data_IF_901650827244
#
_entry.id   IF_901650827244
#
_cell.length_a   1.000
_cell.length_b   1.000
_cell.length_c   1.000
_cell.angle_alpha   90.00
_cell.angle_beta   90.00
_cell.angle_gamma   90.00
#
_symmetry.space_group_name_H-M   'P 1'
#
loop_
_entity.id
_entity.type
_entity.pdbx_description
1 polymer ?
#
# COMPACT_ATOMS: atom_id res chain seq x y z
N UNK A 1 -22.57 17.93 6.17
CA UNK A 1 -22.46 17.23 4.76
C UNK A 1 -22.83 15.70 5.86
N UNK A 2 -23.59 15.29 5.37
CA UNK A 2 -24.24 13.94 5.95
C UNK A 2 -23.19 12.87 5.10
N UNK A 3 -22.42 11.80 5.33
CA UNK A 3 -21.11 10.75 4.74
C UNK A 3 -22.22 9.90 4.71
N UNK A 4 -22.04 9.53 2.98
CA UNK A 4 -22.93 8.32 2.64
C UNK A 4 -22.88 6.99 3.32
N UNK A 5 -21.63 7.23 3.51
CA UNK A 5 -20.65 5.62 3.79
C UNK A 5 -20.72 5.67 5.44
N UNK A 6 -20.47 4.41 5.83
CA UNK A 6 -20.37 4.02 7.02
C UNK A 6 -18.94 4.21 7.65
N UNK A 7 -18.19 4.53 8.57
CA UNK A 7 -16.46 4.43 8.56
C UNK A 7 -16.67 3.52 9.55
N UNK A 8 -15.15 2.78 9.69
CA UNK A 8 -14.75 1.79 10.08
C UNK A 8 -15.00 1.77 11.67
N UNK A 9 -15.30 3.07 12.43
CA UNK A 9 -15.61 3.53 14.03
C UNK A 9 -16.61 4.59 13.84
N UNK A 10 -17.60 4.40 14.36
CA UNK A 10 -18.65 5.45 15.23
C UNK A 10 -17.99 6.07 16.25
N UNK A 11 -17.74 7.63 15.56
CA UNK A 11 -17.10 8.91 16.70
C UNK A 11 -17.74 9.66 17.78
N UNK A 12 -19.15 9.77 17.15
CA UNK A 12 -19.99 10.36 17.84
C UNK A 12 -20.23 10.13 19.53
N UNK A 13 -19.67 11.26 19.66
CA UNK A 13 -19.66 11.78 21.31
C UNK A 13 -17.86 10.82 22.18
N UNK A 14 -17.63 10.67 21.27
CA UNK A 14 -15.79 10.33 21.41
C UNK A 14 -14.96 11.04 22.16
N UNK A 15 -14.36 11.34 22.93
CA UNK A 15 -13.39 12.43 23.22
C UNK A 15 -11.86 12.12 23.18
N UNK A 16 -11.37 13.01 22.02
CA UNK A 16 -9.89 12.67 21.56
C UNK A 16 -9.47 13.81 22.48
N UNK A 17 -7.98 13.94 22.87
CA UNK A 17 -7.21 14.81 22.72
C UNK A 17 -6.14 14.21 21.63
N UNK A 18 -5.47 15.34 20.73
CA UNK A 18 -3.79 14.72 20.19
C UNK A 18 -3.44 15.97 20.61
N UNK A 19 -1.80 15.68 20.66
CA UNK A 19 -0.98 15.75 21.49
C UNK A 19 0.28 15.42 19.78
N UNK A 20 1.26 16.86 19.54
CA UNK A 20 2.00 16.87 18.28
C UNK A 20 1.21 17.03 16.88
N UNK A 21 2.25 17.38 16.05
CA UNK A 21 1.63 17.64 14.65
C UNK A 21 1.37 16.32 14.18
N UNK A 22 0.24 16.27 13.18
CA UNK A 22 0.39 14.90 12.53
C UNK A 22 1.16 15.04 11.25
N UNK A 23 2.07 14.42 11.09
CA UNK A 23 3.12 14.73 9.43
C UNK A 23 2.67 14.65 8.39
N UNK A 24 1.22 13.28 8.11
CA UNK A 24 1.10 12.38 7.19
C UNK A 24 -0.45 12.42 7.40
N UNK A 25 -1.25 13.84 6.86
CA UNK A 25 -2.35 13.30 6.87
C UNK A 25 -3.11 13.40 5.73
N UNK A 26 -4.13 11.95 5.15
CA UNK A 26 -4.65 11.48 4.24
C UNK A 26 -5.10 12.64 3.42
N UNK A 27 -5.07 12.76 2.34
CA UNK A 27 -5.55 13.66 1.41
C UNK A 27 -7.26 13.31 1.07
N UNK A 28 -7.58 11.88 0.97
CA UNK A 28 -9.15 11.25 1.12
C UNK A 28 -10.37 12.03 2.04
N UNK A 29 -9.86 12.78 3.42
CA UNK A 29 -10.22 13.18 3.84
C UNK A 29 -10.66 14.40 3.78
N UNK A 30 -10.03 15.09 2.88
CA UNK A 30 -10.22 16.57 1.95
C UNK A 30 -10.64 18.02 3.12
N UNK A 31 -10.55 17.73 4.92
CA UNK A 31 -10.49 18.14 6.10
C UNK A 31 -8.83 17.75 6.79
N UNK A 32 -9.23 18.90 7.12
CA UNK A 32 -7.79 19.04 8.46
C UNK A 32 -8.29 18.14 9.53
N UNK A 33 -7.55 17.78 10.84
CA UNK A 33 -7.44 16.58 11.85
C UNK A 33 -8.50 16.97 12.77
N UNK A 34 -8.63 18.12 13.43
CA UNK A 34 -9.65 18.33 14.05
C UNK A 34 -11.21 18.46 13.41
N UNK A 35 -10.98 19.38 11.92
CA UNK A 35 -12.36 19.01 11.46
C UNK A 35 -12.65 17.59 10.95
N UNK A 36 -12.15 17.00 10.49
CA UNK A 36 -12.39 15.42 10.57
C UNK A 36 -13.04 14.83 11.48
N UNK A 37 -12.61 14.88 12.77
CA UNK A 37 -12.88 14.60 13.89
C UNK A 37 -14.41 15.34 14.28
N UNK A 38 -14.71 16.48 14.18
CA UNK A 38 -15.81 17.17 14.33
C UNK A 38 -16.71 17.11 13.79
N UNK A 39 -16.48 17.12 12.39
CA UNK A 39 -17.22 16.37 11.14
C UNK A 39 -18.05 15.25 11.49
N UNK A 40 -17.58 14.39 12.41
CA UNK A 40 -17.82 12.51 12.71
C UNK A 40 -18.38 12.92 13.78
N UNK A 41 -18.55 13.74 14.61
CA UNK A 41 -19.12 14.11 15.84
C UNK A 41 -18.47 14.01 17.22
N UNK A 42 -17.27 13.78 17.06
CA UNK A 42 -16.19 13.66 17.99
C UNK A 42 -16.27 14.87 19.35
N UNK A 43 -15.61 14.87 20.25
CA UNK A 43 -15.34 16.11 21.34
C UNK A 43 -13.69 15.97 21.05
N UNK A 44 -13.46 17.33 20.83
CA UNK A 44 -12.03 17.66 21.34
C UNK A 44 -11.84 18.32 22.37
N UNK A 45 -10.84 17.79 23.28
CA UNK A 45 -10.12 18.20 24.13
C UNK A 45 -9.01 18.50 24.22
N UNK A 46 -8.49 19.85 25.31
CA UNK A 46 -7.01 20.60 24.81
C UNK A 46 -6.34 19.62 26.40
N UNK A 47 -6.68 19.27 26.65
CA UNK A 47 -6.02 18.32 28.16
C UNK A 47 -6.85 16.71 28.20
N UNK A 48 -5.09 16.22 28.89
CA UNK A 48 -5.25 14.83 29.14
C UNK A 48 -6.29 14.41 30.41
N UNK A 49 -7.24 13.83 30.35
CA UNK A 49 -8.18 13.51 31.10
C UNK A 49 -8.73 12.52 31.38
N UNK A 50 -8.70 11.33 32.45
CA UNK A 50 -9.47 10.18 32.75
C UNK A 50 -10.57 9.78 31.99
N UNK A 51 -11.24 10.27 31.41
CA UNK A 51 -12.67 10.46 30.47
C UNK A 51 -12.65 10.13 29.31
N UNK A 52 -11.19 10.75 28.80
CA UNK A 52 -10.76 10.30 27.36
C UNK A 52 -11.07 9.00 26.86
N UNK A 53 -11.68 8.93 25.50
CA UNK A 53 -11.85 7.94 24.95
C UNK A 53 -10.26 7.59 24.25
N UNK A 54 -9.98 8.08 23.11
CA UNK A 54 -8.92 8.12 22.76
C UNK A 54 -7.30 9.62 23.09
N UNK A 55 -6.16 9.22 23.22
CA UNK A 55 -5.34 9.82 23.19
C UNK A 55 -4.16 9.45 22.10
N UNK A 56 -3.90 10.59 20.94
CA UNK A 56 -3.36 10.77 19.88
C UNK A 56 -1.75 11.30 20.19
N UNK A 57 -0.97 10.52 19.68
CA UNK A 57 0.66 11.46 19.48
C UNK A 57 1.27 11.39 18.00
N UNK A 58 0.78 12.65 17.49
CA UNK A 58 1.54 12.46 15.66
C UNK A 58 2.69 12.58 16.13
N UNK A 59 3.59 12.28 14.87
CA UNK A 59 5.06 11.99 14.68
C UNK A 59 5.63 13.37 15.24
N UNK A 60 5.59 14.46 14.61
CA UNK A 60 5.54 15.65 14.69
C UNK A 60 6.34 16.30 16.20
N UNK A 61 7.68 16.86 16.13
CA UNK A 61 7.96 17.51 17.45
C UNK A 61 7.43 18.65 17.58
N UNK A 62 6.26 18.77 18.50
CA UNK A 62 6.05 19.48 19.35
C UNK A 62 6.19 19.75 21.01
N UNK A 63 5.98 21.26 21.73
CA UNK A 63 6.54 21.31 22.96
C UNK A 63 5.48 20.81 24.06
N UNK A 64 5.42 19.95 25.01
CA UNK A 64 4.61 19.19 25.34
C UNK A 64 4.10 18.10 25.04
N UNK A 65 4.51 17.45 24.10
CA UNK A 65 4.11 16.18 23.85
C UNK A 65 5.25 15.16 25.10
N UNK A 66 6.19 15.42 25.12
CA UNK A 66 7.07 14.47 25.98
C UNK A 66 6.67 14.13 27.61
N UNK A 67 5.84 15.27 27.94
CA UNK A 67 5.00 15.49 29.00
C UNK A 67 3.62 15.26 29.09
N UNK A 68 3.19 14.86 27.90
CA UNK A 68 1.26 14.85 27.77
C UNK A 68 1.67 13.06 27.75
N UNK A 69 3.32 12.47 26.83
CA UNK A 69 3.27 10.81 27.09
C UNK A 69 3.37 10.61 28.40
N UNK A 70 3.94 11.61 28.92
CA UNK A 70 4.28 10.93 30.75
C UNK A 70 2.96 10.50 31.45
N UNK A 71 2.69 12.00 31.54
CA UNK A 71 0.49 12.22 31.77
C UNK A 71 -0.27 11.26 31.20
N UNK A 72 -0.16 10.60 30.24
CA UNK A 72 -0.93 9.67 29.61
C UNK A 72 -0.40 8.60 30.01
N UNK A 73 0.63 7.89 30.46
CA UNK A 73 0.96 6.94 30.72
C UNK A 73 0.49 6.51 32.53
N UNK A 74 1.37 7.43 33.33
CA UNK A 74 0.62 7.63 35.04
C UNK A 74 -0.90 7.49 34.95
N UNK A 75 -1.86 8.19 34.32
CA UNK A 75 -3.37 8.08 34.03
C UNK A 75 -3.49 6.66 34.13
N UNK A 76 -3.21 5.52 32.71
CA UNK A 76 -2.98 4.87 32.40
C UNK A 76 -3.01 3.90 33.95
N UNK A 77 -1.68 3.66 34.73
CA UNK A 77 -1.17 3.36 35.93
C UNK A 77 -2.49 3.53 37.07
N UNK A 78 -3.45 4.79 36.74
CA UNK A 78 -4.13 5.08 37.28
C UNK A 78 -5.77 4.68 36.72
N UNK A 79 -5.80 3.71 36.37
CA UNK A 79 -6.88 2.66 35.74
C UNK A 79 -7.45 3.55 34.69
N UNK A 80 -7.08 4.40 34.03
CA UNK A 80 -8.14 5.43 33.04
C UNK A 80 -8.13 4.48 31.86
N UNK A 81 -9.00 4.38 31.11
CA UNK A 81 -8.97 3.51 29.84
C UNK A 81 -9.13 3.52 28.38
N UNK A 82 -9.33 5.06 28.56
CA UNK A 82 -8.35 5.38 26.64
C UNK A 82 -7.52 4.65 26.30
N UNK A 83 -7.39 4.57 24.95
CA UNK A 83 -6.72 3.98 24.16
C UNK A 83 -5.99 5.07 23.32
N UNK A 84 -4.14 4.64 23.52
CA UNK A 84 -3.42 5.65 23.14
C UNK A 84 -2.64 5.05 21.66
N UNK A 85 -3.20 5.79 21.05
CA UNK A 85 -2.98 5.64 19.23
C UNK A 85 -1.52 6.56 18.83
N UNK A 86 -0.89 6.02 17.88
CA UNK A 86 -0.09 6.60 17.06
C UNK A 86 -0.69 7.03 16.12
N UNK A 87 0.42 7.62 15.28
CA UNK A 87 -0.33 8.51 13.98
C UNK A 87 -0.94 7.72 12.94
N UNK A 88 -0.30 6.18 12.57
CA UNK A 88 -0.52 5.34 12.25
C UNK A 88 -1.91 4.57 12.30
N UNK A 89 -2.13 4.07 13.79
CA UNK A 89 -3.31 3.96 14.18
C UNK A 89 -4.39 4.43 13.93
N UNK A 90 -4.16 5.91 14.40
CA UNK A 90 -5.28 7.13 14.51
C UNK A 90 -5.57 7.02 13.06
N UNK A 91 -4.83 7.30 11.85
CA UNK A 91 -5.33 7.14 10.23
C UNK A 91 -5.93 5.94 10.58
N UNK A 92 -5.46 4.81 10.57
CA UNK A 92 -6.64 3.65 11.03
C UNK A 92 -7.79 3.71 11.30
N UNK A 93 -7.87 4.54 12.57
CA UNK A 93 -8.97 4.42 13.36
C UNK A 93 -10.33 5.53 12.51
N UNK A 94 -9.47 5.75 11.56
CA UNK A 94 -10.59 7.43 10.95
C UNK A 94 -10.99 6.60 9.45
N UNK A 95 -10.02 5.42 9.18
CA UNK A 95 -10.48 5.26 7.50
C UNK A 95 -12.17 4.71 7.17
N UNK A 96 -12.14 5.03 5.72
CA UNK A 96 -14.05 4.95 5.66
C UNK A 96 -14.01 3.28 5.74
N UNK A 97 -15.17 3.24 5.75
CA UNK A 97 -15.17 1.21 5.45
C UNK A 97 -16.18 1.72 3.83
N UNK A 98 -15.28 1.05 3.02
CA UNK A 98 -15.43 0.75 1.69
C UNK A 98 -16.09 -0.37 1.27
N UNK A 99 -16.70 -0.78 2.10
CA UNK A 99 -18.05 -1.86 1.75
C UNK A 99 -19.17 -1.53 1.18
N UNK A 100 -19.50 -2.12 -0.17
CA UNK A 100 -20.82 -1.39 -0.79
C UNK A 100 -20.06 0.32 -1.84
N UNK A 101 -19.07 0.86 -1.16
CA UNK A 101 -19.02 2.33 -1.94
C UNK A 101 -18.55 2.02 -3.21
N UNK A 102 -19.78 2.83 -4.08
CA UNK A 102 -19.63 3.32 -5.18
C UNK A 102 -18.29 4.38 -5.87
N UNK A 103 -17.60 3.26 -6.75
CA UNK A 103 -16.34 4.62 -7.43
C UNK A 103 -16.61 4.58 -8.66
N UNK A 104 -15.89 5.67 -9.29
CA UNK A 104 -16.02 6.26 -10.50
C UNK A 104 -14.22 7.02 -10.93
N UNK A 105 -14.27 6.14 -11.83
CA UNK A 105 -12.41 6.57 -12.56
C UNK A 105 -12.34 7.59 -13.77
N UNK A 106 -12.36 8.89 -13.32
CA UNK A 106 -12.43 10.07 -14.37
C UNK A 106 -11.38 10.26 -15.23
N UNK A 107 -10.66 8.98 -16.08
CA UNK A 107 -8.99 8.90 -16.32
C UNK A 107 -8.92 7.73 -16.92
N UNK A 108 -7.48 7.23 -17.43
CA UNK A 108 -6.74 5.69 -16.84
C UNK A 108 -5.68 6.05 -15.34
N UNK A 109 -5.93 5.23 -14.64
CA UNK A 109 -5.28 4.63 -13.30
C UNK A 109 -4.17 4.49 -14.05
N UNK A 110 -3.07 5.87 -13.31
CA UNK A 110 -1.51 5.15 -13.55
C UNK A 110 -1.20 3.37 -13.54
N UNK A 111 -1.62 3.09 -11.96
CA UNK A 111 -1.36 1.82 -11.71
C UNK A 111 -2.27 0.62 -12.81
N UNK A 112 -3.03 1.09 -12.85
CA UNK A 112 -3.86 0.23 -13.69
C UNK A 112 -3.81 0.24 -15.36
N UNK A 113 -3.09 0.69 -15.87
CA UNK A 113 -2.96 0.45 -17.24
C UNK A 113 -2.46 -1.19 -17.65
N UNK A 114 -3.74 -1.22 -18.59
CA UNK A 114 -3.68 -2.68 -18.96
C UNK A 114 -2.98 -4.03 -17.86
N UNK A 115 -3.66 -3.92 -16.29
CA UNK A 115 -3.48 -5.59 -15.84
C UNK A 115 -5.11 -5.64 -15.25
N UNK A 116 -5.60 -6.78 -15.49
CA UNK A 116 -6.84 -7.58 -14.98
C UNK A 116 -6.72 -7.55 -13.58
N UNK A 117 -5.83 -7.73 -12.73
CA UNK A 117 -5.44 -7.41 -11.48
C UNK A 117 -4.98 -6.14 -11.12
N UNK A 118 -4.26 -5.11 -11.82
CA UNK A 118 -3.91 -3.60 -10.68
C UNK A 118 -5.54 -2.72 -11.94
N UNK A 119 -6.52 -3.54 -12.60
CA UNK A 119 -7.50 -2.19 -12.99
C UNK A 119 -8.71 -1.82 -11.98
N UNK A 120 -9.03 -0.50 -12.12
CA UNK A 120 -9.58 -0.25 -11.11
C UNK A 120 -11.06 -0.95 -10.52
N UNK A 121 -11.25 -2.16 -11.45
CA UNK A 121 -12.52 -3.02 -11.02
C UNK A 121 -11.66 -4.29 -9.71
N UNK A 122 -10.32 -4.59 -10.13
CA UNK A 122 -9.66 -5.41 -9.43
C UNK A 122 -9.19 -4.71 -8.55
N UNK A 123 -8.90 -3.72 -7.80
CA UNK A 123 -8.30 -2.88 -6.73
C UNK A 123 -9.24 -2.85 -6.16
N UNK A 124 -10.91 -2.57 -6.48
CA UNK A 124 -11.99 -1.55 -5.48
C UNK A 124 -12.48 -3.38 -5.19
N UNK A 125 -12.42 -4.66 -6.07
CA UNK A 125 -13.08 -5.88 -5.42
C UNK A 125 -12.15 -6.11 -4.04
N UNK A 126 -10.61 -6.16 -4.10
CA UNK A 126 -9.93 -6.01 -2.92
C UNK A 126 -10.91 -5.24 -1.55
N UNK A 127 -11.64 -4.48 -1.86
CA UNK A 127 -12.13 -3.41 -0.99
C UNK A 127 -13.58 -3.62 -0.84
N UNK A 128 -14.17 -4.64 -1.47
CA UNK A 128 -15.86 -5.15 -1.12
C UNK A 128 -16.57 -3.74 -2.02
N UNK A 129 -15.82 -2.80 -2.89
CA UNK A 129 -16.27 -1.62 -3.07
C UNK A 129 -16.65 -2.16 -4.81
N UNK A 130 -17.19 -1.07 -5.53
CA UNK A 130 -18.43 -1.10 -6.43
C UNK A 130 -17.56 0.05 -7.57
N UNK A 131 -17.50 -0.26 -9.22
CA UNK A 131 -17.13 0.35 -9.82
C UNK A 131 -18.70 0.47 -10.71
N UNK A 132 -18.85 1.96 -10.55
CA UNK A 132 -20.38 2.50 -10.63
C UNK A 132 -19.34 3.12 -12.19
N UNK A 133 -20.76 2.81 -13.66
CA UNK A 133 -20.38 2.90 -14.58
C UNK A 133 -20.71 4.46 -15.24
N UNK A 134 -21.18 5.36 -14.46
CA UNK A 134 -21.59 6.45 -14.57
C UNK A 134 -21.57 7.23 -13.55
N UNK A 135 -21.46 8.96 -13.77
CA UNK A 135 -21.28 9.43 -12.54
C UNK A 135 -23.04 10.41 -12.35
N UNK A 136 -23.23 9.83 -10.94
CA UNK A 136 -24.76 10.10 -10.65
C UNK A 136 -24.89 10.34 -9.06
N UNK A 137 -26.39 10.69 -8.72
CA UNK A 137 -26.51 10.96 -7.13
C UNK A 137 -25.91 9.85 -6.19
N UNK A 138 -25.49 8.51 -6.54
CA UNK A 138 -25.20 7.39 -6.07
C UNK A 138 -24.16 7.30 -5.72
N UNK A 139 -22.71 7.98 -6.36
CA UNK A 139 -21.79 8.10 -6.16
C UNK A 139 -20.92 8.46 -4.70
N UNK A 140 -20.19 7.76 -4.59
CA UNK A 140 -19.50 7.82 -3.03
C UNK A 140 -17.96 8.73 -3.29
N UNK A 141 -17.57 8.13 -4.55
CA UNK A 141 -16.05 8.68 -4.85
C UNK A 141 -16.15 8.90 -6.31
N UNK A 142 -15.34 10.25 -6.74
CA UNK A 142 -14.80 10.04 -8.01
C UNK A 142 -13.08 10.45 -7.91
N UNK A 143 -12.62 9.11 -8.87
CA UNK A 143 -11.17 9.79 -8.77
C UNK A 143 -10.91 9.55 -9.95
N UNK A 144 -10.00 11.20 -10.14
CA UNK A 144 -9.05 12.02 -10.96
C UNK A 144 -8.13 11.87 -11.58
N UNK A 145 -7.81 10.08 -12.33
CA UNK A 145 -6.82 9.76 -12.87
C UNK A 145 -5.60 10.64 -13.10
N UNK A 146 -4.75 10.57 -13.32
CA UNK A 146 -3.53 11.50 -14.13
C UNK A 146 -3.44 11.71 -15.34
N UNK A 147 -3.54 10.40 -16.14
CA UNK A 147 -3.35 10.46 -17.37
C UNK A 147 -4.90 10.48 -17.68
N UNK A 148 -5.12 11.24 -19.08
CA UNK A 148 -6.42 11.41 -19.77
C UNK A 148 -6.65 10.61 -20.58
N UNK A 149 -8.26 10.19 -20.43
CA UNK A 149 -8.93 9.54 -21.30
C UNK A 149 -10.26 10.11 -21.61
N UNK A 150 -10.57 9.36 -22.57
CA UNK A 150 -11.90 10.18 -22.99
C UNK A 150 -13.33 10.07 -21.84
N UNK A 151 -13.66 11.30 -21.99
CA UNK A 151 -14.81 11.70 -21.27
C UNK A 151 -14.77 12.35 -19.92
N UNK A 152 -13.08 12.36 -19.65
CA UNK A 152 -12.66 12.72 -18.24
C UNK A 152 -13.31 13.71 -17.72
N UNK A 153 -13.41 14.84 -18.93
CA UNK A 153 -13.49 16.13 -18.64
C UNK A 153 -15.39 16.72 -18.45
N UNK A 154 -16.08 15.63 -19.15
CA UNK A 154 -17.81 15.32 -19.11
C UNK A 154 -17.89 15.05 -17.69
N UNK A 155 -17.28 13.82 -17.29
CA UNK A 155 -17.06 13.26 -15.85
C UNK A 155 -16.86 14.31 -14.66
N UNK A 156 -15.72 14.96 -14.87
CA UNK A 156 -15.62 16.00 -13.86
C UNK A 156 -16.87 17.43 -13.95
N UNK A 157 -17.24 17.90 -14.61
CA UNK A 157 -17.65 18.53 -15.34
C UNK A 157 -19.35 17.88 -14.54
N UNK A 158 -19.76 16.75 -14.27
CA UNK A 158 -20.85 16.20 -13.92
C UNK A 158 -20.88 15.84 -12.84
N UNK A 159 -19.82 15.51 -11.88
CA UNK A 159 -19.67 15.41 -10.12
C UNK A 159 -19.54 16.94 -9.82
N UNK A 160 -18.60 17.78 -10.40
CA UNK A 160 -18.76 19.29 -9.69
C UNK A 160 -20.79 19.72 -9.27
N UNK A 161 -20.88 19.35 -10.63
CA UNK A 161 -22.61 19.63 -10.94
C UNK A 161 -23.62 19.00 -9.72
N UNK A 162 -22.98 17.58 -9.40
CA UNK A 162 -23.82 16.92 -8.09
C UNK A 162 -23.41 17.47 -6.87
N UNK A 163 -22.24 18.10 -7.09
CA UNK A 163 -21.61 18.35 -5.60
C UNK A 163 -22.44 20.18 -4.87
N UNK A 164 -22.33 20.75 -6.20
CA UNK A 164 -23.48 22.16 -6.28
C UNK A 164 -24.92 21.72 -5.78
N UNK A 165 -25.35 20.85 -6.43
CA UNK A 165 -26.85 20.03 -5.86
C UNK A 165 -27.04 19.62 -4.01
N UNK A 166 -25.60 19.44 -3.80
CA UNK A 166 -25.41 19.08 -1.96
C UNK A 166 -25.20 17.58 -2.35
N UNK A 167 -25.16 16.78 -3.54
CA UNK A 167 -24.31 15.39 -3.25
C UNK A 167 -23.47 15.00 -2.27
N UNK A 168 -23.49 14.39 -1.98
CA UNK A 168 -22.09 13.77 -0.70
C UNK A 168 -21.12 13.42 -1.51
N UNK A 169 -20.80 13.23 -2.81
CA UNK A 169 -19.88 12.69 -3.55
C UNK A 169 -18.01 13.32 -3.14
N UNK A 170 -17.25 12.36 -3.11
CA UNK A 170 -16.03 13.12 -2.44
C UNK A 170 -14.88 13.07 -4.35
N UNK A 171 -14.28 14.01 -4.51
CA UNK A 171 -13.76 14.39 -5.58
C UNK A 171 -12.02 13.81 -5.40
N UNK A 172 -11.63 13.17 -5.31
CA UNK A 172 -10.54 12.92 -5.15
C UNK A 172 -9.18 12.74 -6.45
N UNK A 173 -7.73 13.14 -6.20
CA UNK A 173 -6.80 12.71 -7.33
C UNK A 173 -6.11 11.02 -6.79
N UNK A 174 -5.73 10.37 -7.74
CA UNK A 174 -5.08 9.55 -7.73
C UNK A 174 -4.12 9.09 -6.77
N UNK A 175 -3.53 9.89 -6.50
CA UNK A 175 -2.71 10.00 -5.20
C UNK A 175 -3.22 9.57 -3.99
N UNK A 176 -4.71 10.57 -3.93
CA UNK A 176 -5.64 10.31 -2.58
C UNK A 176 -6.08 8.49 -2.48
N UNK A 177 -6.04 8.83 -3.57
CA UNK A 177 -6.70 7.17 -3.88
C UNK A 177 -6.06 5.91 -3.26
N UNK A 178 -4.73 6.41 -3.87
CA UNK A 178 -3.66 5.52 -3.20
C UNK A 178 -3.08 5.45 -1.94
N UNK A 179 -4.06 6.24 -0.91
CA UNK A 179 -3.48 6.61 0.29
C UNK A 179 -4.56 5.71 0.64
N UNK A 180 -5.78 5.95 0.21
CA UNK A 180 -7.11 5.49 0.39
C UNK A 180 -7.10 3.58 0.54
N UNK A 181 -6.40 3.26 -0.75
CA UNK A 181 -5.91 1.93 -0.79
C UNK A 181 -5.15 1.45 0.43
N UNK A 182 -3.73 2.34 0.30
CA UNK A 182 -2.94 2.12 1.99
C UNK A 182 -3.71 1.80 3.09
N UNK A 183 -4.73 2.97 3.43
CA UNK A 183 -5.40 2.36 4.71
C UNK A 183 -6.12 1.58 4.63
N UNK A 184 -6.72 0.54 3.97
CA UNK A 184 -7.72 -0.49 4.10
C UNK A 184 -6.29 -1.46 4.02
N UNK A 185 -5.18 -1.47 4.37
CA UNK A 185 -4.34 -2.91 4.59
C UNK A 185 -4.60 -3.26 5.82
N UNK A 186 -5.08 -4.52 5.58
CA UNK A 186 -5.25 -4.97 7.46
C UNK A 186 -6.67 -5.52 7.47
N UNK A 187 -7.82 -4.25 7.47
CA UNK A 187 -8.76 -4.01 7.91
C UNK A 187 -9.44 -5.35 7.69
N UNK A 188 -9.94 -5.92 8.52
CA UNK A 188 -11.29 -6.90 8.57
C UNK A 188 -12.06 -6.72 7.20
N UNK A 189 -11.92 -7.21 6.31
CA UNK A 189 -13.82 -7.71 5.26
C UNK A 189 -14.68 -7.75 5.96
N UNK A 190 -15.79 -6.82 6.57
CA UNK A 190 -17.37 -7.51 6.61
C UNK A 190 -18.05 -8.04 5.72
N UNK A 191 -18.42 -9.46 5.39
CA UNK A 191 -19.09 -9.74 4.28
C UNK A 191 -18.34 -10.12 3.38
N UNK A 192 -16.81 -10.27 3.33
CA UNK A 192 -16.18 -11.61 2.27
C UNK A 192 -16.79 -12.46 2.70
N UNK A 193 -17.18 -12.70 1.55
CA UNK A 193 -17.71 -14.18 0.74
C UNK A 193 -16.08 -14.04 0.02
N UNK A 194 -15.37 -15.17 0.30
CA UNK A 194 -14.40 -15.52 -0.26
C UNK A 194 -13.60 -14.61 -1.44
N UNK A 195 -12.78 -13.67 -1.19
CA UNK A 195 -12.78 -12.38 -1.99
C UNK A 195 -12.18 -12.87 -3.15
N UNK A 196 -13.16 -12.90 -4.60
CA UNK A 196 -12.92 -13.26 -5.85
C UNK A 196 -12.08 -12.56 -6.63
N UNK A 197 -10.91 -11.56 -5.60
CA UNK A 197 -9.95 -10.42 -6.43
C UNK A 197 -8.40 -11.39 -6.39
N UNK A 198 -7.78 -11.39 -7.41
CA UNK A 198 -6.50 -11.98 -7.44
C UNK A 198 -6.07 -11.68 -6.09
N UNK A 199 -4.58 -12.59 -5.87
CA UNK A 199 -3.64 -12.09 -5.03
C UNK A 199 -2.77 -11.46 -5.02
N UNK A 200 -2.55 -11.22 -6.63
CA UNK A 200 -1.86 -9.97 -7.16
C UNK A 200 -2.38 -8.63 -6.85
N UNK A 201 -4.11 -8.54 -6.71
CA UNK A 201 -4.69 -7.77 -6.80
C UNK A 201 -4.57 -6.67 -5.50
N UNK A 202 -4.21 -8.25 -4.16
CA UNK A 202 -4.37 -7.56 -3.52
C UNK A 202 -3.03 -7.12 -2.47
N UNK A 203 -2.12 -8.03 -2.94
CA UNK A 203 -0.86 -7.35 -2.99
C UNK A 203 -0.26 -5.95 -3.75
N UNK A 204 -1.29 -5.87 -4.85
CA UNK A 204 -1.02 -4.28 -5.37
C UNK A 204 -1.29 -2.79 -4.78
N UNK A 205 -2.70 -3.30 -4.31
CA UNK A 205 -3.70 -2.55 -3.43
C UNK A 205 -3.02 -2.25 -2.23
N UNK A 206 -2.41 -2.93 -1.41
CA UNK A 206 -1.43 -2.71 0.01
C UNK A 206 -0.34 -2.02 -0.55
N UNK A 207 0.63 -2.16 -1.54
CA UNK A 207 2.05 -1.79 -1.95
C UNK A 207 2.14 -0.07 -2.01
N UNK A 208 1.13 0.74 -1.97
CA UNK A 208 0.99 2.38 -2.13
C UNK A 208 1.62 2.46 -0.44
N UNK A 209 0.77 1.89 0.89
CA UNK A 209 1.47 1.86 2.02
C UNK A 209 2.74 1.05 2.08
N UNK A 210 3.69 0.55 1.45
CA UNK A 210 4.91 -0.16 1.67
C UNK A 210 6.18 0.73 0.79
N UNK A 211 5.54 1.13 -0.88
CA UNK A 211 6.86 1.72 -1.17
C UNK A 211 6.58 2.70 -2.27
N UNK A 212 7.19 3.84 -3.11
CA UNK A 212 6.92 4.66 -4.03
C UNK A 212 6.12 3.93 -5.44
N UNK A 213 5.06 4.99 -5.48
CA UNK A 213 4.35 4.20 -6.82
C UNK A 213 4.90 4.22 -8.42
N UNK A 214 6.19 4.87 -8.25
CA UNK A 214 6.68 5.41 -9.50
C UNK A 214 7.52 3.98 -9.58
N UNK A 215 7.77 3.26 -7.94
CA UNK A 215 8.63 2.02 -8.10
C UNK A 215 7.75 0.83 -8.55
N UNK A 216 6.07 1.07 -8.26
CA UNK A 216 5.49 -0.40 -7.84
C UNK A 216 5.05 0.20 -9.87
N UNK A 217 5.00 1.23 -10.50
CA UNK A 217 4.79 1.04 -11.74
C UNK A 217 5.90 0.54 -12.67
N UNK A 218 7.13 0.47 -12.33
CA UNK A 218 8.15 0.47 -12.65
C UNK A 218 8.34 -0.87 -12.73
N UNK A 219 7.89 -1.80 -12.07
CA UNK A 219 7.96 -3.21 -11.75
C UNK A 219 6.44 -4.15 -12.60
N UNK A 220 5.43 -3.55 -12.52
CA UNK A 220 4.82 -3.93 -13.19
C UNK A 220 4.60 -3.69 -14.68
N UNK A 221 5.24 -2.76 -15.38
CA UNK A 221 5.70 -1.93 -16.10
C UNK A 221 6.85 -2.68 -17.11
N UNK A 222 7.96 -3.86 -16.01
CA UNK A 222 8.46 -4.86 -16.50
C UNK A 222 7.88 -6.03 -16.75
N UNK A 223 6.97 -6.53 -15.75
CA UNK A 223 6.13 -7.63 -15.84
C UNK A 223 5.28 -7.57 -17.23
N UNK A 224 4.96 -6.16 -17.50
CA UNK A 224 4.57 -6.44 -19.07
C UNK A 224 4.79 -6.60 -20.30
N UNK A 225 5.75 -6.14 -20.43
CA UNK A 225 6.52 -6.22 -21.41
C UNK A 225 7.38 -7.00 -21.99
N UNK A 226 7.88 -8.23 -21.18
CA UNK A 226 8.68 -8.96 -21.63
C UNK A 226 8.09 -10.64 -20.96
N UNK A 227 8.35 -11.62 -21.11
CA UNK A 227 7.97 -13.19 -20.38
C UNK A 227 9.42 -12.68 -18.95
N UNK A 228 8.88 -13.21 -18.46
CA UNK A 228 10.53 -12.98 -17.56
C UNK A 228 10.73 -14.44 -16.85
N UNK A 229 11.84 -14.96 -17.30
CA UNK A 229 12.67 -15.85 -16.30
C UNK A 229 13.22 -15.30 -14.87
N UNK A 230 11.75 -16.05 -13.78
CA UNK A 230 12.13 -16.01 -12.69
C UNK A 230 13.18 -17.33 -11.74
N UNK A 231 14.11 -17.06 -11.89
CA UNK A 231 15.21 -17.85 -11.11
C UNK A 231 15.11 -17.83 -9.54
N UNK A 232 14.03 -18.92 -8.90
CA UNK A 232 13.68 -18.22 -7.60
C UNK A 232 14.03 -19.46 -6.84
N UNK A 233 14.13 -19.21 -5.56
CA UNK A 233 14.52 -19.60 -4.24
C UNK A 233 13.67 -19.04 -3.09
N UNK A 234 12.46 -19.79 -2.65
CA UNK A 234 11.63 -19.13 -1.81
C UNK A 234 11.22 -20.09 -0.74
N UNK A 235 10.89 -19.81 0.76
CA UNK A 235 10.55 -20.71 1.50
C UNK A 235 9.70 -19.70 2.71
N UNK A 236 9.54 -19.96 3.83
CA UNK A 236 8.93 -19.45 4.53
C UNK A 236 9.76 -18.43 5.39
N UNK A 237 11.44 -18.19 5.34
CA UNK A 237 12.09 -17.36 5.78
C UNK A 237 12.17 -16.37 4.53
N UNK A 238 12.85 -16.69 3.76
CA UNK A 238 13.00 -15.98 2.72
C UNK A 238 12.66 -15.83 1.24
N UNK A 239 12.78 -15.30 0.06
CA UNK A 239 12.41 -14.96 -0.97
C UNK A 239 13.90 -14.68 -2.24
N UNK A 240 14.88 -15.31 -2.50
CA UNK A 240 15.65 -14.74 -3.25
C UNK A 240 15.76 -15.50 -5.20
N UNK A 241 16.21 -14.71 -5.75
CA UNK A 241 16.43 -14.61 -7.05
C UNK A 241 16.71 -14.26 -8.42
N UNK A 242 16.94 -14.24 -9.14
CA UNK A 242 17.23 -14.02 -10.19
C UNK A 242 16.07 -13.27 -11.25
N UNK A 243 16.11 -11.41 -11.69
CA UNK A 243 15.17 -10.92 -12.41
C UNK A 243 16.59 -10.10 -13.91
N UNK A 244 16.12 -10.49 -15.00
CA UNK A 244 16.76 -9.72 -15.73
C UNK A 244 16.27 -8.52 -15.71
N UNK A 245 17.14 -7.65 -16.43
CA UNK A 245 17.25 -6.39 -16.50
C UNK A 245 16.85 -6.24 -17.65
N UNK A 246 15.78 -5.08 -18.35
CA UNK A 246 14.92 -4.34 -18.98
C UNK A 246 16.01 -3.58 -20.05
N UNK A 247 17.53 -3.22 -19.62
CA UNK A 247 18.10 -2.12 -21.24
C UNK A 247 19.57 -3.19 -21.58
N UNK A 248 19.30 -4.47 -21.44
CA UNK A 248 19.97 -5.43 -21.78
C UNK A 248 20.62 -6.55 -21.59
N UNK A 249 20.33 -7.26 -22.97
CA UNK A 249 20.60 -8.67 -23.25
C UNK A 249 21.16 -9.82 -22.60
N UNK A 250 21.80 -9.48 -21.75
CA UNK A 250 22.68 -10.01 -20.53
C UNK A 250 22.87 -9.88 -18.93
N UNK A 251 22.25 -8.56 -18.66
CA UNK A 251 21.95 -7.99 -17.70
C UNK A 251 20.69 -8.37 -16.60
N UNK A 252 21.44 -9.33 -15.33
CA UNK A 252 20.61 -9.45 -14.12
C UNK A 252 20.74 -9.52 -13.21
N UNK A 253 19.98 -9.11 -12.10
CA UNK A 253 20.13 -9.09 -11.30
C UNK A 253 19.38 -10.18 -9.61
N UNK A 254 20.49 -10.14 -9.07
CA UNK A 254 20.15 -10.68 -7.53
C UNK A 254 19.18 -10.09 -6.75
N UNK A 255 18.40 -10.85 -6.25
CA UNK A 255 18.01 -10.01 -5.14
C UNK A 255 16.97 -11.31 -3.90
N UNK A 256 17.09 -10.55 -2.95
CA UNK A 256 16.63 -10.87 -1.82
C UNK A 256 15.67 -10.24 -0.69
N UNK A 257 15.28 -10.72 -0.54
CA UNK A 257 13.93 -10.29 0.78
C UNK A 257 14.05 -11.48 1.66
N UNK A 258 14.05 -11.57 2.97
CA UNK A 258 13.73 -12.21 4.11
C UNK A 258 13.00 -11.93 5.19
N UNK A 259 12.02 -12.57 5.91
CA UNK A 259 10.49 -12.58 6.70
C UNK A 259 11.13 -11.15 7.78
N UNK A 260 12.27 -10.87 8.09
CA UNK A 260 12.39 -10.42 9.04
C UNK A 260 12.78 -8.63 8.37
N UNK A 261 12.70 -8.74 7.40
CA UNK A 261 12.42 -7.26 6.24
C UNK A 261 14.24 -6.86 5.70
N UNK A 262 15.13 -7.94 6.33
CA UNK A 262 16.64 -7.44 5.47
C UNK A 262 16.55 -8.08 4.29
N UNK A 263 16.76 -6.80 3.37
CA UNK A 263 16.74 -7.41 1.93
C UNK A 263 17.89 -6.45 1.01
N UNK A 264 18.49 -7.25 -0.03
CA UNK A 264 19.67 -6.81 -1.09
C UNK A 264 18.85 -6.76 -2.40
N UNK A 265 20.32 -6.34 -3.13
CA UNK A 265 19.78 -6.44 -4.27
C UNK A 265 20.93 -5.86 -5.44
N UNK A 266 21.76 -6.44 -5.98
CA UNK A 266 22.98 -6.43 -7.10
C UNK A 266 22.65 -6.66 -8.60
N UNK A 267 23.94 -6.06 -9.15
CA UNK A 267 23.67 -6.45 -10.58
C UNK A 267 24.87 -8.06 -10.44
N UNK A 268 25.42 -8.29 -12.24
CA UNK A 268 26.05 -9.45 -12.21
C UNK A 268 27.59 -9.18 -11.66
N UNK A 269 27.87 -7.95 -11.52
CA UNK A 269 29.62 -7.60 -10.70
C UNK A 269 29.00 -7.58 -9.40
N UNK A 270 28.11 -8.09 -8.22
CA UNK A 270 28.02 -7.68 -7.33
C UNK A 270 27.48 -5.67 -6.46
N UNK A 271 27.64 -5.31 -7.85
CA UNK A 271 27.38 -3.74 -7.61
C UNK A 271 26.46 -3.63 -7.32
N UNK A 272 26.44 -2.77 -5.96
CA UNK A 272 24.72 -2.76 -5.29
C UNK A 272 23.90 -1.98 -6.40
N UNK A 273 22.08 -2.40 -6.43
CA UNK A 273 21.64 -1.68 -7.84
C UNK A 273 21.11 -0.06 -6.63
N UNK A 274 21.24 0.43 -7.94
CA UNK A 274 20.88 2.05 -7.36
C UNK A 274 19.90 2.09 -6.78
N UNK A 275 18.66 1.35 -7.17
CA UNK A 275 17.35 1.45 -6.78
C UNK A 275 17.38 1.07 -5.35
N UNK A 276 18.25 1.12 -4.40
CA UNK A 276 18.24 0.34 -2.55
C UNK A 276 18.60 1.60 -2.22
N UNK A 277 18.32 2.88 -2.14
CA UNK A 277 18.17 4.04 -1.87
C UNK A 277 17.54 4.32 -0.75
N UNK A 278 17.14 3.28 0.05
CA UNK A 278 16.18 3.11 1.40
C UNK A 278 14.95 2.52 1.42
N UNK A 279 14.38 2.48 0.62
CA UNK A 279 13.49 1.22 0.26
C UNK A 279 13.43 0.35 -1.21
N UNK A 280 13.12 -0.83 -1.05
CA UNK A 280 12.96 -1.97 -1.84
C UNK A 280 12.98 -1.64 -3.06
N UNK A 281 13.93 -2.28 -4.15
CA UNK A 281 14.06 -1.47 -5.56
C UNK A 281 12.79 -2.64 -6.02
N UNK A 282 12.99 -1.72 -7.67
CA UNK A 282 12.07 -2.46 -8.33
C UNK A 282 11.94 -4.14 -8.93
N UNK A 283 13.32 -4.40 -8.79
CA UNK A 283 14.17 -5.48 -8.68
C UNK A 283 12.79 -6.57 -8.36
N UNK A 284 13.10 -6.05 -6.39
CA UNK A 284 12.92 -7.07 -5.78
C UNK A 284 11.24 -6.48 -5.78
N UNK A 285 10.76 -6.05 -5.91
CA UNK A 285 9.07 -5.93 -6.70
C UNK A 285 8.70 -6.71 -7.71
N UNK A 286 9.23 -6.85 -8.72
CA UNK A 286 9.45 -7.63 -9.53
C UNK A 286 9.10 -9.56 -9.21
N UNK A 287 10.71 -10.19 -8.69
CA UNK A 287 10.13 -11.27 -7.56
C UNK A 287 8.86 -11.19 -7.10
N UNK A 288 8.83 -10.58 -6.03
CA UNK A 288 7.49 -10.77 -5.46
C UNK A 288 6.40 -11.03 -6.13
N UNK A 289 5.79 -9.59 -6.67
CA UNK A 289 5.00 -9.79 -7.63
C UNK A 289 4.66 -11.29 -8.29
N UNK A 290 5.71 -11.62 -8.83
CA UNK A 290 5.93 -12.77 -9.81
C UNK A 290 5.59 -13.47 -9.50
N UNK A 291 6.07 -14.38 -7.94
CA UNK A 291 6.06 -15.09 -7.00
C UNK A 291 4.69 -15.41 -6.15
N UNK A 292 4.03 -14.27 -6.14
CA UNK A 292 2.39 -14.08 -5.62
C UNK A 292 1.48 -14.62 -7.17
N UNK A 293 1.82 -13.56 -8.30
CA UNK A 293 0.92 -14.19 -9.67
C UNK A 293 0.97 -15.69 -9.74
N UNK A 294 2.15 -16.13 -9.62
CA UNK A 294 2.51 -17.71 -10.05
C UNK A 294 1.94 -18.40 -8.80
N UNK A 295 1.42 -18.13 -7.98
CA UNK A 295 1.28 -18.56 -6.32
C UNK A 295 2.25 -19.66 -5.83
N UNK A 296 3.79 -19.05 -5.98
CA UNK A 296 4.85 -19.12 -4.76
C UNK A 296 4.97 -18.84 -3.75
N UNK A 297 4.24 -17.61 -3.76
CA UNK A 297 4.20 -17.32 -2.27
C UNK A 297 2.41 -15.86 -1.86
N UNK A 298 2.28 -16.68 -0.98
CA UNK A 298 1.14 -16.01 -0.58
C UNK A 298 1.24 -14.56 -0.73
N UNK A 299 0.01 -13.73 -0.62
CA UNK A 299 0.30 -12.07 -0.58
C UNK A 299 0.45 -11.59 0.52
N UNK A 300 -0.35 -12.25 1.42
CA UNK A 300 -0.39 -11.80 2.86
C UNK A 300 1.21 -11.65 3.09
N UNK A 301 2.10 -12.90 2.63
CA UNK A 301 3.28 -13.17 3.39
C UNK A 301 4.47 -11.60 2.70
N UNK A 302 3.63 -11.79 1.01
CA UNK A 302 4.91 -10.81 0.71
C UNK A 302 4.50 -9.37 1.10
N UNK A 303 3.52 -9.09 1.44
CA UNK A 303 2.97 -8.01 2.08
C UNK A 303 4.09 -7.54 3.17
N UNK A 304 3.76 -8.36 4.07
CA UNK A 304 4.38 -8.77 5.69
C UNK A 304 6.05 -8.25 5.47
N UNK A 305 6.83 -8.96 4.66
CA UNK A 305 8.09 -9.22 4.53
C UNK A 305 8.39 -7.54 3.69
N UNK A 306 7.68 -7.10 2.96
CA UNK A 306 7.67 -5.88 2.58
C UNK A 306 7.71 -4.59 3.40
N UNK A 307 6.33 -4.57 4.74
CA UNK A 307 6.34 -3.93 5.79
C UNK A 307 7.17 -3.79 6.70
N UNK A 308 8.06 -5.52 7.03
CA UNK A 308 9.10 -5.13 7.67
C UNK A 308 10.10 -4.25 7.18
N UNK A 309 10.32 -4.51 5.95
CA UNK A 309 11.75 -4.47 5.28
C UNK A 309 11.90 -2.41 5.19
N UNK A 310 10.46 -2.13 4.91
CA UNK A 310 10.05 -0.72 4.80
C UNK A 310 11.12 0.48 6.37
N UNK A 311 10.48 -0.70 7.35
CA UNK A 311 11.22 -0.40 8.72
C UNK A 311 13.11 -0.17 8.95
N UNK A 312 13.53 -0.80 7.85
CA UNK A 312 14.91 -0.80 7.93
C UNK A 312 15.39 -0.37 6.52
N UNK A 313 16.55 0.27 7.03
CA UNK A 313 17.27 0.59 6.06
C UNK A 313 18.46 -0.66 5.22
N UNK A 314 18.67 -0.80 4.04
CA UNK A 314 19.75 -1.69 2.95
C UNK A 314 20.58 -1.64 4.42
N UNK A 315 20.74 -2.88 4.85
CA UNK A 315 22.17 -3.32 6.13
C UNK A 315 22.53 -5.05 5.79
N UNK A 316 23.45 -5.13 5.48
CA UNK A 316 24.32 -6.46 5.13
C UNK A 316 24.97 -6.55 6.51
N UNK A 317 23.73 -7.25 7.85
CA UNK A 317 24.08 -7.40 9.04
C UNK A 317 23.45 -9.01 9.05
N UNK A 318 24.32 -9.87 9.33
CA UNK A 318 24.50 -11.49 10.06
C UNK A 318 26.06 -11.54 9.83
N UNK A 319 26.01 -12.69 10.19
CA UNK A 319 27.02 -13.50 10.00
C UNK A 319 27.85 -14.00 8.91
N UNK A 320 26.55 -14.18 8.26
CA UNK A 320 27.09 -14.22 6.61
C UNK A 320 26.58 -12.62 6.15
N UNK A 321 27.18 -12.61 5.00
CA UNK A 321 26.87 -11.40 4.51
C UNK A 321 25.74 -11.09 3.91
N UNK A 322 24.66 -10.30 3.56
CA UNK A 322 23.92 -10.13 1.97
C UNK A 322 24.69 -10.31 1.01
N UNK A 323 25.89 -9.78 0.55
CA UNK A 323 26.81 -9.83 -0.30
C UNK A 323 26.89 -11.36 -0.82
N UNK A 324 27.56 -12.74 0.36
CA UNK A 324 27.67 -13.94 -0.07
C UNK A 324 26.66 -13.98 -0.41
N UNK A 325 25.24 -13.73 0.47
CA UNK A 325 24.17 -14.46 -0.25
C UNK A 325 23.58 -14.48 -1.76
N UNK A 326 23.69 -13.22 -2.13
CA UNK A 326 23.70 -12.38 -3.10
C UNK A 326 24.64 -13.16 -4.17
N UNK A 327 25.83 -13.31 -4.41
CA UNK A 327 26.67 -14.04 -4.75
C UNK A 327 26.60 -15.52 -5.47
N UNK A 328 26.06 -16.05 -3.78
CA UNK A 328 25.66 -17.54 -3.84
C UNK A 328 24.22 -18.04 -5.03
N UNK A 329 23.48 -16.82 -4.95
CA UNK A 329 22.38 -16.51 -5.77
C UNK A 329 22.89 -16.68 -7.13
N UNK A 330 23.65 -16.07 -7.73
CA UNK A 330 24.16 -15.85 -9.01
C UNK A 330 24.88 -17.01 -9.32
N UNK A 331 25.80 -17.57 -8.18
CA UNK A 331 26.95 -18.79 -8.70
C UNK A 331 25.18 -19.89 -9.24
N UNK A 332 24.67 -19.96 -8.45
CA UNK A 332 23.66 -21.20 -8.35
C UNK A 332 23.02 -20.90 -9.78
N UNK A 333 22.68 -19.63 -10.20
CA UNK A 333 22.21 -19.21 -11.78
C UNK A 333 22.80 -19.54 -12.93
N UNK A 334 24.34 -19.41 -12.57
CA UNK A 334 25.39 -19.82 -13.62
C UNK A 334 25.37 -21.11 -13.75
N UNK A 335 25.58 -22.10 -12.71
CA UNK A 335 25.32 -23.06 -12.98
C UNK A 335 24.41 -23.73 -13.69
N UNK A 336 22.91 -23.03 -13.11
CA UNK A 336 21.96 -23.61 -13.93
C UNK A 336 21.71 -23.80 -15.51
N UNK A 337 22.30 -22.34 -16.21
CA UNK A 337 22.72 -21.84 -17.21
C UNK A 337 23.87 -22.47 -18.23
N UNK A 338 24.49 -23.16 -17.26
CA UNK A 338 25.53 -24.19 -17.85
C UNK A 338 24.99 -25.36 -17.51
N UNK A 339 23.79 -25.76 -17.02
CA UNK A 339 22.98 -27.04 -17.00
C UNK A 339 23.64 -28.20 -15.94
N UNK A 340 24.39 -27.47 -14.94
CA UNK A 340 25.38 -28.34 -14.09
C UNK A 340 24.40 -28.35 -12.82
N UNK A 341 23.15 -26.98 -12.73
CA UNK A 341 22.14 -27.14 -12.07
C UNK A 341 20.89 -27.53 -12.52
N UNK A 342 19.70 -28.26 -11.98
CA UNK A 342 18.45 -28.56 -12.27
C UNK A 342 17.93 -27.35 -11.80
N UNK A 343 18.15 -25.95 -11.57
CA UNK A 343 17.16 -25.10 -11.51
C UNK A 343 16.30 -24.21 -12.35
N UNK A 344 15.06 -24.84 -12.50
CA UNK A 344 13.81 -24.24 -13.22
C UNK A 344 13.43 -22.55 -13.18
N UNK A 345 13.56 -21.59 -14.11
CA UNK A 345 12.73 -20.48 -13.72
C UNK A 345 11.03 -20.37 -13.68
N UNK A 346 10.61 -19.70 -13.30
CA UNK A 346 8.73 -19.32 -13.01
C UNK A 346 8.91 -18.49 -14.02
N UNK A 347 8.19 -18.74 -15.09
CA UNK A 347 8.14 -17.96 -16.03
C UNK A 347 6.49 -17.02 -15.70
N UNK A 348 6.79 -15.34 -16.25
CA UNK A 348 5.74 -14.79 -15.59
C UNK A 348 5.15 -14.74 -17.57
N UNK A 349 3.87 -14.30 -17.63
CA UNK A 349 3.30 -13.89 -18.79
C UNK A 349 2.73 -12.35 -18.99
N UNK A 350 3.20 -12.08 -19.47
CA UNK A 350 2.82 -10.18 -19.79
C UNK A 350 1.31 -10.33 -19.73
N UNK A 351 0.36 -10.88 -20.32
CA UNK A 351 -1.25 -11.26 -20.19
C UNK A 351 -1.69 -11.06 -18.87
N UNK A 352 -0.83 -11.86 -17.81
CA UNK A 352 -1.39 -12.11 -16.52
C UNK A 352 -1.13 -10.95 -15.73
N UNK A 353 -0.52 -9.72 -16.32
CA UNK A 353 -0.38 -8.04 -15.79
C UNK A 353 -1.01 -7.26 -16.88
N UNK A 354 -1.60 -7.88 -18.12
CA UNK A 354 -2.64 -7.10 -18.80
C UNK A 354 -4.14 -7.18 -18.36
N UNK A 355 -4.90 -5.91 -18.72
CA UNK A 355 -6.61 -6.23 -18.33
C UNK A 355 -7.06 -5.85 -19.92
N UNK A 356 -8.00 -6.80 -20.05
CA UNK A 356 -9.08 -6.83 -21.23
C UNK A 356 -10.15 -5.48 -21.09
#
# INVERSE_FOLDING_TARGET
MHNKLPWAEELRGRRFAIFGDIQQWPRYHGLGVEATLLARGALLLDSLAAELDYVVFGEGRKKGKAEATRKAQALREQGARFEILDEAGFIYLLRPALSQARFFFAGELALGQGASATSPEALLRTLGAELAPKVDVDLDFMVVCDRRAKGKAAALKAASQLQAQGAALRIIDESAFMELLASQVGAPQEGAAESSASPLAELVAALPGLTDPRRIQRALDMLRRDRMQLYVDVDGEHAAGIVRSQTGFSSYYSTRINADGRYSCCDADLDRCMGMGGKVCKHLLVLLLGLVQSGQLPSATARNWLAAANKRKPRATSEVSMEQLLADTILRYKAAEAGELDWRPTETVPEDYYAY
#
